data_IF_693069677244
#
_entry.id   IF_693069677244
#
_cell.length_a   1.000
_cell.length_b   1.000
_cell.length_c   1.000
_cell.angle_alpha   90.00
_cell.angle_beta   90.00
_cell.angle_gamma   90.00
#
_symmetry.space_group_name_H-M   'P 1'
#
loop_
_entity.id
_entity.type
_entity.pdbx_description
1 polymer ?
#
# COMPACT_ATOMS: atom_id res chain seq x y z
N UNK A 1 5.55 -16.40 -39.86
CA UNK A 1 6.01 -15.89 -39.05
C UNK A 1 7.21 -17.41 -38.64
N UNK A 2 8.66 -16.72 -38.47
CA UNK A 2 9.42 -17.38 -37.94
C UNK A 2 9.57 -17.94 -36.69
N UNK A 3 8.81 -19.07 -36.66
CA UNK A 3 9.50 -19.80 -35.17
C UNK A 3 10.58 -20.00 -35.51
N UNK A 4 11.50 -19.74 -33.78
CA UNK A 4 12.31 -20.02 -33.05
C UNK A 4 13.03 -21.29 -33.04
N UNK A 5 13.67 -21.80 -33.71
CA UNK A 5 14.52 -23.11 -33.46
C UNK A 5 14.77 -23.30 -31.92
N UNK A 6 14.67 -22.16 -30.83
CA UNK A 6 15.63 -22.23 -29.34
C UNK A 6 14.89 -23.42 -28.81
N UNK A 7 15.26 -24.41 -28.06
CA UNK A 7 14.85 -25.55 -27.14
C UNK A 7 15.08 -25.14 -25.70
N UNK A 8 15.88 -24.05 -25.62
CA UNK A 8 16.36 -23.70 -24.61
C UNK A 8 15.87 -22.28 -23.94
N UNK A 9 14.74 -22.05 -23.14
CA UNK A 9 14.55 -20.75 -22.18
C UNK A 9 15.44 -20.68 -21.69
N UNK A 10 15.96 -19.70 -20.79
CA UNK A 10 16.74 -18.91 -19.70
C UNK A 10 16.07 -17.66 -19.25
N UNK A 11 15.18 -17.82 -18.24
CA UNK A 11 15.04 -17.20 -17.45
C UNK A 11 15.56 -16.39 -16.46
N UNK A 12 15.99 -15.26 -16.37
CA UNK A 12 16.44 -14.16 -14.30
C UNK A 12 14.93 -14.06 -13.75
N UNK A 13 15.18 -14.37 -12.73
CA UNK A 13 14.47 -14.02 -11.91
C UNK A 13 15.21 -13.12 -10.42
N UNK A 14 14.45 -12.39 -9.80
CA UNK A 14 15.17 -12.11 -8.17
C UNK A 14 14.89 -12.96 -7.37
N UNK A 15 15.78 -13.19 -6.19
CA UNK A 15 15.54 -14.24 -4.92
C UNK A 15 14.31 -13.85 -4.50
N UNK A 16 13.91 -12.34 -4.47
CA UNK A 16 12.53 -11.93 -3.59
C UNK A 16 11.84 -12.97 -4.37
N UNK A 17 11.56 -12.85 -5.89
CA UNK A 17 10.55 -13.39 -6.54
C UNK A 17 10.35 -14.72 -7.04
N UNK A 18 11.54 -15.55 -6.51
CA UNK A 18 11.95 -16.98 -6.25
C UNK A 18 10.71 -17.74 -5.90
N UNK A 19 9.75 -17.40 -4.61
CA UNK A 19 9.03 -18.52 -4.53
C UNK A 19 7.88 -18.35 -4.78
N UNK A 20 7.28 -16.60 -5.27
CA UNK A 20 6.38 -16.46 -5.78
C UNK A 20 6.27 -17.23 -7.23
N UNK A 21 7.40 -17.28 -7.67
CA UNK A 21 7.45 -17.83 -9.03
C UNK A 21 7.15 -19.36 -9.65
N UNK A 22 7.53 -19.77 -8.12
CA UNK A 22 7.75 -21.40 -8.26
C UNK A 22 6.46 -21.52 -8.22
N UNK A 23 5.51 -21.16 -6.99
CA UNK A 23 3.59 -21.55 -7.01
C UNK A 23 3.52 -21.25 -8.32
N UNK A 24 3.84 -19.97 -9.56
CA UNK A 24 3.06 -19.71 -10.54
C UNK A 24 3.12 -20.82 -11.37
N UNK A 25 4.50 -21.27 -11.17
CA UNK A 25 5.06 -22.59 -12.50
C UNK A 25 3.99 -23.45 -11.30
N UNK A 26 4.35 -23.94 -10.23
CA UNK A 26 3.35 -24.56 -9.49
C UNK A 26 1.97 -24.88 -10.87
N UNK A 27 0.95 -23.76 -10.26
CA UNK A 27 -0.28 -23.33 -10.92
C UNK A 27 -0.23 -23.46 -12.29
N UNK A 28 0.47 -22.95 -12.94
CA UNK A 28 0.53 -23.23 -14.91
C UNK A 28 0.45 -24.89 -14.77
N UNK A 29 0.98 -25.98 -14.10
CA UNK A 29 0.81 -27.29 -14.13
C UNK A 29 -0.65 -27.88 -13.49
N UNK A 30 -0.68 -27.57 -12.27
CA UNK A 30 -1.83 -27.96 -11.44
C UNK A 30 -3.19 -27.44 -11.29
N UNK A 31 -3.37 -26.21 -11.65
CA UNK A 31 -4.26 -25.22 -11.70
C UNK A 31 -4.58 -25.10 -10.20
N UNK A 32 -3.79 -25.06 -9.25
CA UNK A 32 -3.68 -25.22 -7.81
C UNK A 32 -2.71 -24.37 -6.87
N UNK A 33 -3.03 -23.66 -6.25
CA UNK A 33 -1.61 -23.16 -5.24
C UNK A 33 -1.50 -24.18 -4.09
N UNK A 34 0.19 -24.17 -3.36
CA UNK A 34 0.41 -24.89 -2.51
C UNK A 34 0.34 -24.26 -1.14
N UNK A 35 0.21 -23.03 -0.94
CA UNK A 35 0.21 -22.35 -0.23
C UNK A 35 -0.57 -21.19 -0.08
N UNK A 36 -1.65 -21.00 1.12
CA UNK A 36 -2.71 -20.10 1.04
C UNK A 36 -2.37 -18.49 1.94
N UNK A 37 -1.21 -18.81 2.50
CA UNK A 37 0.04 -17.57 2.86
C UNK A 37 -0.31 -15.63 2.23
N UNK A 38 -0.87 -15.34 2.62
CA UNK A 38 -1.71 -13.79 2.44
C UNK A 38 -0.52 -12.82 1.64
N UNK A 39 0.49 -12.75 2.22
CA UNK A 39 1.34 -12.17 1.62
C UNK A 39 2.63 -12.79 0.42
N UNK A 40 2.58 -14.34 0.46
CA UNK A 40 3.04 -14.66 -0.77
C UNK A 40 1.68 -14.82 -1.61
N UNK A 41 0.66 -14.72 -1.75
CA UNK A 41 -0.73 -14.50 -2.46
C UNK A 41 -0.39 -12.90 -3.19
N UNK A 42 -0.25 -12.23 -2.78
CA UNK A 42 0.09 -10.80 -3.52
C UNK A 42 1.36 -11.25 -4.16
N UNK A 43 1.97 -11.42 -3.36
CA UNK A 43 3.70 -11.54 -5.01
C UNK A 43 3.52 -12.40 -5.99
N UNK A 44 2.81 -13.46 -5.79
CA UNK A 44 1.92 -14.26 -6.93
C UNK A 44 1.58 -13.81 -7.73
N UNK A 45 0.41 -12.80 -6.97
CA UNK A 45 -0.36 -12.04 -7.97
C UNK A 45 0.76 -11.12 -8.93
N UNK A 46 1.32 -10.38 -8.41
CA UNK A 46 2.02 -9.52 -9.10
C UNK A 46 3.08 -10.32 -9.87
N UNK A 47 3.54 -11.58 -9.95
CA UNK A 47 4.44 -12.13 -10.64
C UNK A 47 3.64 -13.00 -11.93
N UNK A 48 2.34 -13.01 -11.35
CA UNK A 48 0.47 -13.39 -12.55
C UNK A 48 0.78 -11.96 -13.32
N UNK A 49 0.62 -10.87 -12.80
CA UNK A 49 0.27 -10.17 -13.59
C UNK A 49 1.49 -9.74 -14.89
N UNK A 50 3.05 -10.01 -14.65
CA UNK A 50 4.47 -9.98 -14.64
C UNK A 50 4.49 -10.99 -16.13
N UNK A 51 4.51 -12.00 -15.80
CA UNK A 51 4.08 -13.26 -16.54
C UNK A 51 2.76 -13.40 -17.69
N UNK A 52 2.22 -12.32 -17.30
CA UNK A 52 0.39 -13.03 -18.33
C UNK A 52 -0.27 -13.40 -18.00
N UNK A 53 0.04 -14.75 -16.87
CA UNK A 53 -1.19 -15.85 -16.02
C UNK A 53 -2.49 -14.91 -16.06
N UNK A 54 -3.10 -14.68 -16.86
CA UNK A 54 -4.44 -14.28 -16.28
C UNK A 54 -5.38 -15.66 -15.27
N UNK A 55 -5.25 -16.48 -15.81
CA UNK A 55 -6.40 -17.47 -14.87
C UNK A 55 -5.87 -17.39 -13.21
N UNK A 56 -4.07 -17.26 -13.18
CA UNK A 56 -3.76 -17.05 -11.67
C UNK A 56 -4.15 -16.24 -11.20
N UNK A 57 -3.83 -14.62 -12.06
CA UNK A 57 -4.74 -13.45 -11.20
C UNK A 57 -6.17 -13.87 -10.94
N UNK A 58 -6.55 -14.56 -11.87
CA UNK A 58 -8.07 -14.38 -11.12
C UNK A 58 -8.49 -15.04 -9.67
N UNK A 59 -7.94 -16.25 -9.29
CA UNK A 59 -7.86 -17.52 -8.65
C UNK A 59 -7.08 -16.54 -7.47
N UNK A 60 -5.96 -16.18 -7.46
CA UNK A 60 -5.18 -15.02 -6.41
C UNK A 60 -6.50 -13.96 -5.99
N UNK A 61 -6.86 -13.40 -7.55
CA UNK A 61 -7.65 -12.14 -6.79
C UNK A 61 -8.86 -12.29 -5.13
N UNK A 62 -9.62 -13.43 -5.85
CA UNK A 62 -10.45 -13.86 -5.51
C UNK A 62 -9.81 -14.90 -3.77
N UNK A 63 -8.99 -15.42 -3.96
CA UNK A 63 -8.48 -16.01 -2.43
C UNK A 63 -7.96 -14.89 -1.73
N UNK A 64 -7.21 -13.65 -2.07
CA UNK A 64 -7.12 -12.63 -1.48
C UNK A 64 -8.62 -11.52 -0.71
N UNK A 65 -9.25 -11.85 -1.38
CA UNK A 65 -10.23 -11.04 -1.00
C UNK A 65 -11.15 -11.91 0.32
N UNK A 66 -11.42 -13.48 -0.27
CA UNK A 66 -12.10 -13.93 0.61
C UNK A 66 -11.00 -14.16 1.98
N UNK A 67 -9.89 -13.36 2.18
CA UNK A 67 -8.94 -13.94 3.51
C UNK A 67 -9.73 -12.46 4.35
N UNK A 68 -9.68 -12.78 5.49
CA UNK A 68 -9.54 -11.83 6.53
C UNK A 68 -8.56 -11.13 6.51
N UNK A 69 -8.96 -9.61 6.43
CA UNK A 69 -7.57 -8.50 5.77
C UNK A 69 -7.17 -8.46 7.75
N UNK A 70 -5.56 -8.19 7.36
CA UNK A 70 -4.84 -8.02 8.49
C UNK A 70 -3.92 -6.51 8.32
N UNK A 71 -3.19 -6.21 9.49
CA UNK A 71 -2.64 -4.95 8.63
C UNK A 71 -1.45 -5.00 7.77
N UNK A 72 -0.77 -6.25 8.08
CA UNK A 72 0.04 -6.81 7.25
C UNK A 72 0.15 -6.57 5.55
N UNK A 73 -1.20 -8.03 5.44
CA UNK A 73 -1.45 -7.70 4.35
C UNK A 73 -2.11 -6.43 3.73
N UNK A 74 -2.88 -5.41 4.32
CA UNK A 74 -3.82 -4.56 3.81
C UNK A 74 -1.72 -3.22 3.49
N UNK A 75 -1.10 -2.71 4.16
CA UNK A 75 -0.03 -2.24 3.87
C UNK A 75 0.40 -3.28 2.36
N UNK A 76 0.57 -4.16 2.29
CA UNK A 76 1.60 -5.03 1.19
C UNK A 76 0.21 -5.00 -0.11
N UNK A 77 -0.73 -4.94 0.28
CA UNK A 77 -2.30 -4.33 -0.59
C UNK A 77 -2.27 -3.16 -1.39
N UNK A 78 -1.10 -2.01 -0.62
CA UNK A 78 -1.51 -0.85 -1.21
C UNK A 78 -0.02 -0.41 -1.84
N UNK A 79 1.08 -1.13 -1.89
CA UNK A 79 2.01 -1.46 -2.86
C UNK A 79 1.72 -1.82 -4.38
N UNK A 80 0.48 -2.90 -4.25
CA UNK A 80 0.10 -3.52 -6.05
C UNK A 80 0.17 -2.17 -7.08
N UNK A 81 0.92 -2.42 -8.14
CA UNK A 81 0.68 -1.61 -9.14
C UNK A 81 -1.03 -1.61 -9.13
N UNK A 82 -1.41 -0.73 -9.90
CA UNK A 82 -2.79 0.09 -10.46
C UNK A 82 -3.47 -0.87 -11.91
N UNK A 83 -2.03 -1.07 -12.25
CA UNK A 83 -1.76 -1.78 -13.63
C UNK A 83 -2.82 -3.47 -13.62
N UNK A 84 -3.10 -3.46 -12.30
CA UNK A 84 -3.59 -5.27 -12.00
C UNK A 84 -4.92 -5.10 -12.01
N UNK A 85 -5.62 -5.76 -12.57
CA UNK A 85 -7.42 -5.62 -12.88
C UNK A 85 -7.72 -5.38 -11.66
N UNK A 86 -7.36 -6.14 -10.97
CA UNK A 86 -7.69 -6.74 -9.36
C UNK A 86 -7.42 -6.31 -8.48
N UNK A 87 -6.17 -5.04 -8.77
CA UNK A 87 -5.93 -4.79 -7.35
C UNK A 87 -6.75 -3.64 -6.74
N UNK A 88 -7.71 -2.89 -7.92
CA UNK A 88 -8.19 -1.57 -7.22
C UNK A 88 -9.20 -1.80 -6.00
N UNK A 89 -9.70 -3.13 -6.57
CA UNK A 89 -10.41 -3.25 -5.37
C UNK A 89 -10.06 -3.78 -3.60
N UNK A 90 -8.60 -4.64 -3.82
CA UNK A 90 -7.95 -4.76 -3.01
C UNK A 90 -7.15 -3.64 -2.02
N UNK A 91 -6.73 -2.30 -3.06
CA UNK A 91 -6.71 -1.67 -2.50
C UNK A 91 -7.29 -0.69 -1.74
N UNK A 92 -8.77 -0.94 -2.02
CA UNK A 92 -9.23 0.11 -1.68
C UNK A 92 -10.10 -0.46 -0.03
N UNK A 93 -10.55 -1.73 -0.34
CA UNK A 93 -10.48 -2.73 1.00
C UNK A 93 -9.46 -2.83 1.84
N UNK A 94 -8.02 -2.92 1.69
CA UNK A 94 -7.14 -2.47 2.80
C UNK A 94 -7.67 -0.91 3.17
N UNK A 95 -7.58 0.28 2.13
CA UNK A 95 -7.71 1.68 2.88
C UNK A 95 -8.65 1.13 4.30
N UNK A 96 -10.06 1.03 3.42
CA UNK A 96 -11.42 1.46 4.18
C UNK A 96 -11.10 0.09 5.78
N UNK A 97 -10.46 -0.65 5.61
CA UNK A 97 -9.76 -1.52 6.65
C UNK A 97 -9.02 -0.54 8.14
N UNK A 98 -7.88 -0.05 7.24
CA UNK A 98 -6.88 0.25 8.03
C UNK A 98 -7.57 1.61 8.95
N UNK A 99 -8.29 2.57 8.11
CA UNK A 99 -9.30 3.61 8.09
C UNK A 99 -10.06 3.10 9.60
N UNK A 100 -10.87 1.95 9.40
CA UNK A 100 -11.59 1.57 10.38
C UNK A 100 -11.09 1.40 11.61
N UNK A 101 -9.74 0.03 11.64
CA UNK A 101 -9.32 -0.43 12.71
C UNK A 101 -8.44 0.87 13.45
N UNK A 102 -7.91 1.74 12.76
CA UNK A 102 -7.26 2.91 13.42
C UNK A 102 -7.84 4.04 13.39
N UNK A 103 -9.49 4.16 13.19
CA UNK A 103 -10.35 5.36 13.89
C UNK A 103 -9.83 6.13 14.52
N UNK A 104 -8.99 5.92 15.39
CA UNK A 104 -8.93 6.39 17.14
C UNK A 104 -7.29 6.24 16.88
N UNK A 105 -6.93 6.07 16.57
CA UNK A 105 -4.87 6.69 16.16
C UNK A 105 -4.20 7.28 17.20
N UNK A 106 -5.02 8.27 17.66
CA UNK A 106 -4.51 8.80 18.55
C UNK A 106 -4.62 8.42 20.35
N UNK A 107 -5.75 7.44 20.00
CA UNK A 107 -5.64 6.58 22.01
C UNK A 107 -4.34 5.47 21.80
N UNK A 108 -3.97 5.15 23.51
CA UNK A 108 -2.88 4.44 23.13
C UNK A 108 -2.98 3.42 23.17
N UNK A 109 -3.99 2.80 22.77
CA UNK A 109 -4.67 1.61 22.84
C UNK A 109 -3.51 0.41 20.97
N UNK A 110 -3.59 1.39 20.56
CA UNK A 110 -2.61 0.79 19.24
C UNK A 110 -1.60 1.78 18.71
N UNK A 111 -0.53 2.69 19.45
CA UNK A 111 0.62 3.50 19.46
C UNK A 111 1.42 2.32 18.93
N UNK A 112 1.92 1.76 19.52
CA UNK A 112 3.35 0.72 19.39
C UNK A 112 3.34 0.42 18.14
N UNK A 113 1.68 -0.61 17.71
CA UNK A 113 1.78 -1.01 15.88
C UNK A 113 1.55 -0.05 14.69
N UNK A 114 1.06 1.07 15.24
CA UNK A 114 1.26 2.39 14.59
C UNK A 114 2.58 2.96 14.11
N UNK A 115 3.43 2.85 15.11
CA UNK A 115 4.80 2.97 14.65
C UNK A 115 5.83 2.61 13.89
N UNK A 116 5.27 1.43 13.67
CA UNK A 116 5.53 0.08 12.99
C UNK A 116 5.01 0.44 11.43
N UNK A 117 3.87 0.77 11.48
CA UNK A 117 3.08 0.90 9.84
C UNK A 117 3.79 1.69 9.01
N UNK A 118 4.11 1.18 7.85
CA UNK A 118 4.92 2.12 6.77
C UNK A 118 4.16 3.90 6.22
N UNK A 119 4.93 3.88 5.25
CA UNK A 119 4.54 5.12 5.02
C UNK A 119 2.63 4.93 4.20
N UNK A 120 2.77 4.34 3.56
CA UNK A 120 1.28 4.06 2.67
C UNK A 120 0.53 3.75 3.77
N UNK A 121 0.92 2.85 4.60
CA UNK A 121 -0.16 2.73 5.59
C UNK A 121 -1.11 3.94 6.91
N UNK A 122 0.11 4.61 6.75
CA UNK A 122 0.09 5.97 7.47
C UNK A 122 -0.81 7.23 6.58
N UNK A 123 -0.31 6.86 5.27
CA UNK A 123 -0.81 8.05 4.49
C UNK A 123 -2.47 7.28 4.14
N UNK A 124 -3.05 6.49 4.39
CA UNK A 124 -4.20 6.01 3.97
C UNK A 124 -5.04 5.94 5.32
N UNK A 125 -4.43 5.45 6.37
CA UNK A 125 -5.36 6.57 7.93
C UNK A 125 -5.28 8.10 7.87
N UNK A 126 -4.55 8.80 7.66
CA UNK A 126 -4.70 10.16 7.40
C UNK A 126 -6.00 10.56 6.96
N UNK A 127 -5.84 10.13 5.84
CA UNK A 127 -6.05 10.55 4.24
C UNK A 127 -7.96 10.27 4.68
N UNK A 128 -8.84 9.26 5.69
CA UNK A 128 -9.58 8.74 5.52
C UNK A 128 -10.39 9.38 7.25
N UNK A 129 -9.47 9.19 7.99
CA UNK A 129 -9.32 9.85 9.35
C UNK A 129 -9.60 11.50 9.77
N UNK A 130 -9.93 11.85 9.68
CA UNK A 130 -10.08 13.40 10.03
C UNK A 130 -10.64 13.71 11.58
N UNK A 131 -9.77 14.09 12.58
CA UNK A 131 -9.60 14.30 13.99
C UNK A 131 -9.93 15.83 13.91
N UNK A 132 -11.53 16.24 14.51
CA UNK A 132 -12.38 17.10 15.06
C UNK A 132 -11.16 18.10 15.51
N UNK A 133 -11.50 19.39 15.87
CA UNK A 133 -11.28 21.01 16.11
C UNK A 133 -9.98 20.88 17.23
N UNK A 134 -10.05 20.26 18.14
CA UNK A 134 -9.46 19.98 19.38
C UNK A 134 -8.25 18.89 19.16
N UNK A 135 -7.97 18.24 18.13
CA UNK A 135 -7.05 16.90 17.68
C UNK A 135 -5.85 16.94 16.45
N UNK A 136 -5.67 18.78 16.01
CA UNK A 136 -5.12 18.59 15.43
C UNK A 136 -3.54 18.82 15.53
N UNK A 137 -3.08 19.26 16.62
CA UNK A 137 -2.09 19.09 17.64
C UNK A 137 -1.56 18.06 18.03
N UNK A 138 -2.23 17.02 18.03
CA UNK A 138 -2.12 15.73 18.67
C UNK A 138 -1.83 14.96 16.96
N UNK A 139 -2.32 15.52 16.01
CA UNK A 139 -2.06 14.69 14.43
C UNK A 139 -0.60 14.90 14.08
N UNK A 140 -0.11 15.99 14.47
CA UNK A 140 0.69 16.60 14.10
C UNK A 140 2.32 16.07 14.85
N UNK A 141 1.85 16.42 16.56
CA UNK A 141 2.72 15.26 17.10
C UNK A 141 3.47 14.54 17.19
N UNK A 142 2.10 13.19 16.36
CA UNK A 142 2.27 11.82 15.94
C UNK A 142 2.74 11.54 15.12
N UNK A 143 2.42 12.77 13.73
CA UNK A 143 3.00 12.50 12.47
C UNK A 143 4.67 13.10 12.70
N UNK A 144 5.08 13.22 12.96
CA UNK A 144 6.44 13.99 13.78
C UNK A 144 7.06 13.12 14.32
N UNK A 145 6.16 12.22 15.77
CA UNK A 145 6.87 10.91 16.50
C UNK A 145 7.19 9.91 15.23
N UNK A 146 6.34 8.99 14.44
CA UNK A 146 6.12 8.42 13.63
C UNK A 146 7.45 8.95 12.42
N UNK A 147 7.26 10.08 11.95
CA UNK A 147 8.48 10.37 11.20
C UNK A 147 9.95 10.36 11.77
N UNK A 148 10.12 10.61 12.57
CA UNK A 148 11.72 10.52 13.57
C UNK A 148 11.90 9.34 13.37
N UNK A 149 10.92 8.01 14.03
CA UNK A 149 10.49 6.80 14.29
C UNK A 149 11.24 5.85 12.78
N UNK A 150 10.53 6.61 12.04
CA UNK A 150 10.58 5.48 10.74
C UNK A 150 11.89 6.43 9.69
N UNK A 151 12.64 7.57 9.97
CA UNK A 151 13.56 7.65 8.96
C UNK A 151 14.41 8.75 10.37
N UNK A 152 15.82 8.13 10.66
CA UNK A 152 16.37 8.97 11.82
C UNK A 152 17.53 9.66 10.38
N UNK A 153 17.10 9.46 9.10
CA UNK A 153 17.87 10.25 8.03
C UNK A 153 17.37 11.85 7.94
N UNK A 154 17.90 12.88 8.44
CA UNK A 154 17.20 14.66 8.77
C UNK A 154 16.37 14.70 6.87
N UNK A 155 17.62 14.59 5.68
CA UNK A 155 16.66 14.62 4.79
C UNK A 155 15.65 14.18 4.22
N UNK A 156 15.92 12.76 4.58
CA UNK A 156 14.55 11.34 3.76
C UNK A 156 13.55 12.40 4.80
N UNK A 157 13.31 12.52 6.31
CA UNK A 157 12.58 12.87 7.33
C UNK A 157 11.24 13.94 6.81
N UNK A 158 12.85 15.13 6.09
CA UNK A 158 12.13 16.24 5.96
C UNK A 158 11.24 16.04 4.88
N UNK A 159 11.55 15.45 3.33
CA UNK A 159 11.24 15.21 2.36
C UNK A 159 9.90 14.63 2.36
N UNK A 160 10.05 13.54 3.05
CA UNK A 160 8.56 12.63 3.39
C UNK A 160 7.25 13.36 4.29
N UNK A 161 7.81 14.34 5.26
CA UNK A 161 6.84 15.22 6.19
C UNK A 161 6.26 15.97 5.40
N UNK A 162 7.17 16.99 4.47
CA UNK A 162 7.00 18.05 3.41
C UNK A 162 5.98 17.68 2.36
N UNK A 163 6.49 16.61 1.57
CA UNK A 163 6.02 15.96 0.26
C UNK A 163 4.63 15.43 0.52
N UNK A 164 4.34 15.08 1.58
CA UNK A 164 3.31 13.61 1.83
C UNK A 164 2.48 14.05 2.91
N UNK A 165 3.25 14.10 4.30
CA UNK A 165 2.16 13.80 5.56
C UNK A 165 1.74 15.58 6.04
N UNK A 166 2.10 16.48 5.72
CA UNK A 166 1.97 17.77 6.12
C UNK A 166 0.35 18.51 5.30
N UNK A 167 0.51 17.60 4.62
CA UNK A 167 -0.67 18.00 3.07
C UNK A 167 -2.23 17.53 3.81
N UNK A 168 -1.64 16.41 4.41
CA UNK A 168 -2.78 15.69 5.26
C UNK A 168 -3.20 16.25 6.35
N UNK A 169 -2.37 17.05 7.24
CA UNK A 169 -2.62 17.92 8.66
C UNK A 169 -3.56 19.15 8.19
N UNK A 170 -4.84 19.02 8.54
CA UNK A 170 -6.12 20.47 8.36
C UNK A 170 -5.13 21.36 8.61
N UNK A 171 -3.82 21.61 8.84
CA UNK A 171 -3.35 23.06 9.05
C UNK A 171 -3.19 23.75 7.56
N UNK A 172 -2.49 22.33 6.99
CA UNK A 172 -1.78 22.91 5.79
C UNK A 172 -2.93 22.92 4.70
N UNK A 173 -3.96 22.35 5.02
CA UNK A 173 -5.20 22.37 3.82
C UNK A 173 -6.12 23.29 4.09
N UNK A 174 -6.36 24.07 5.43
CA UNK A 174 -6.66 25.60 5.51
C UNK A 174 -5.86 26.17 4.84
N UNK A 175 -4.59 26.34 5.22
CA UNK A 175 -3.82 27.54 4.82
C UNK A 175 -3.59 27.55 3.18
N UNK A 176 -3.91 26.26 2.19
CA UNK A 176 -3.74 26.15 1.07
C UNK A 176 -4.78 26.74 0.12
N UNK A 177 -6.03 26.85 0.82
CA UNK A 177 -7.09 26.97 1.12
C UNK A 177 -7.69 28.54 0.81
N UNK A 178 -6.44 29.05 1.69
CA UNK A 178 -6.53 30.40 2.01
C UNK A 178 -5.63 31.13 0.64
N UNK A 179 -4.52 30.46 0.80
CA UNK A 179 -3.94 30.99 -0.86
C UNK A 179 -4.42 30.81 -1.93
N UNK A 180 -5.56 30.20 -2.41
CA UNK A 180 -6.03 29.67 -3.39
C UNK A 180 -7.35 31.40 -3.11
N UNK A 181 -7.99 31.57 -1.96
CA UNK A 181 -8.74 32.79 -2.48
C UNK A 181 -8.47 34.18 -2.20
N UNK A 182 -7.19 34.47 -2.11
CA UNK A 182 -6.42 35.68 -2.17
C UNK A 182 -5.51 35.87 -3.19
N UNK A 183 -5.68 35.32 -4.36
CA UNK A 183 -5.75 35.51 -6.02
C UNK A 183 -6.43 36.76 -6.49
N UNK A 184 -6.15 37.90 -6.49
CA UNK A 184 -7.37 38.85 -6.98
C UNK A 184 -7.60 38.96 -8.57
N UNK A 185 -8.43 38.51 -9.08
CA UNK A 185 -8.57 38.20 -10.45
C UNK A 185 -8.80 39.70 -10.73
N UNK A 186 -7.11 40.32 -11.35
CA UNK A 186 -6.81 41.21 -11.64
C UNK A 186 -7.47 41.43 -13.56
N UNK A 187 -8.21 42.62 -13.62
CA UNK A 187 -8.80 42.75 -15.33
C UNK A 187 -8.14 44.06 -15.51
#
# INVERSE_FOLDING_TARGET
MKESGQRQATLRIADSEYKAFMELLHFMYSGKFTSTEPTLLVDILMAADKFEVVSCMKLCGQQLIDLPMTPELAVRCLDLPCSISVATDLIEAAKKFLANRYKNFLSTKFQDELMRIPLPGILAILSRNHPGVASEESVYDFVLRWAHFQYPNLERRHKILSSSLLPLVPLVRNMTNAILIDQPSCI
#
